data_IF_156977546734
#
_entry.id   IF_156977546734
#
_cell.length_a   1.000
_cell.length_b   1.000
_cell.length_c   1.000
_cell.angle_alpha   90.00
_cell.angle_beta   90.00
_cell.angle_gamma   90.00
#
_symmetry.space_group_name_H-M   'P 1'
#
loop_
_entity.id
_entity.type
_entity.pdbx_description
1 polymer ?
#
# COMPACT_ATOMS: atom_id res chain seq x y z
N UNK A 1 -37.12 15.88 -12.10
CA UNK A 1 -35.50 15.25 -11.74
C UNK A 1 -35.07 15.06 -13.10
N UNK A 2 -34.22 15.32 -12.85
CA UNK A 2 -32.98 15.18 -14.51
C UNK A 2 -32.21 13.44 -13.42
N UNK A 3 -32.74 12.76 -14.46
CA UNK A 3 -31.82 11.19 -14.40
C UNK A 3 -30.51 11.83 -14.59
N UNK A 4 -29.15 12.15 -14.16
CA UNK A 4 -28.10 11.89 -14.58
C UNK A 4 -27.85 11.04 -14.45
N UNK A 5 -27.24 9.96 -14.93
CA UNK A 5 -26.76 8.90 -15.62
C UNK A 5 -25.28 8.47 -14.40
N UNK A 6 -25.09 7.61 -14.44
CA UNK A 6 -24.08 7.31 -13.21
C UNK A 6 -22.54 7.81 -13.39
N UNK A 7 -22.65 7.66 -14.82
CA UNK A 7 -21.23 8.30 -15.38
C UNK A 7 -21.44 9.90 -15.83
N UNK A 8 -22.36 10.41 -15.27
CA UNK A 8 -22.24 12.20 -16.29
C UNK A 8 -22.38 12.48 -14.31
N UNK A 9 -22.80 11.61 -13.01
CA UNK A 9 -22.92 12.16 -12.03
C UNK A 9 -21.12 12.54 -11.70
N UNK A 10 -20.46 11.16 -11.98
CA UNK A 10 -19.42 10.79 -11.66
C UNK A 10 -18.42 11.89 -12.34
N UNK A 11 -18.51 12.30 -13.28
CA UNK A 11 -17.90 13.16 -14.01
C UNK A 11 -17.98 14.04 -13.61
N UNK A 12 -18.71 15.02 -13.35
CA UNK A 12 -19.06 16.13 -12.74
C UNK A 12 -18.58 16.68 -10.85
N UNK A 13 -18.57 15.42 -10.59
CA UNK A 13 -18.62 15.55 -9.09
C UNK A 13 -17.76 14.73 -8.17
N UNK A 14 -16.82 13.40 -8.95
CA UNK A 14 -15.83 13.13 -8.39
C UNK A 14 -14.21 13.95 -7.44
N UNK A 15 -13.99 14.39 -8.18
CA UNK A 15 -13.06 15.36 -8.72
C UNK A 15 -12.97 16.22 -6.39
N UNK A 16 -14.51 16.00 -6.18
CA UNK A 16 -15.02 17.04 -5.17
C UNK A 16 -14.81 16.36 -4.11
N UNK A 17 -15.31 15.24 -4.61
CA UNK A 17 -15.41 13.80 -3.35
C UNK A 17 -14.24 14.33 -2.52
N UNK A 18 -13.59 13.94 -1.32
CA UNK A 18 -13.23 13.80 -0.08
C UNK A 18 -13.28 12.12 0.16
N UNK A 19 -12.30 11.56 0.49
CA UNK A 19 -12.43 10.07 0.75
C UNK A 19 -11.17 9.53 1.68
N UNK A 20 -11.80 9.13 2.92
CA UNK A 20 -10.87 8.81 4.00
C UNK A 20 -10.60 7.14 3.48
N UNK A 21 -9.48 6.75 3.28
CA UNK A 21 -9.34 5.11 3.34
C UNK A 21 -8.25 5.07 4.28
N UNK A 22 -8.94 4.12 5.04
CA UNK A 22 -8.37 3.47 6.49
C UNK A 22 -8.26 1.99 6.48
N UNK A 23 -7.09 0.94 6.95
CA UNK A 23 -7.20 -0.10 6.77
C UNK A 23 -5.27 -0.64 6.99
N UNK A 24 -5.06 -1.78 6.60
CA UNK A 24 -3.51 -1.92 6.28
C UNK A 24 -2.91 -1.65 5.02
N UNK A 25 -1.99 -0.68 5.32
CA UNK A 25 -1.20 -0.15 4.32
C UNK A 25 -0.02 -1.34 4.33
N UNK A 26 0.28 -1.37 3.25
CA UNK A 26 1.38 -2.45 2.50
C UNK A 26 2.11 -2.23 1.42
N UNK A 27 3.36 -2.54 1.27
CA UNK A 27 3.92 -2.43 0.40
C UNK A 27 4.32 -3.90 -0.62
N UNK A 28 3.55 -3.91 -1.54
CA UNK A 28 4.26 -5.16 -2.32
C UNK A 28 5.59 -4.84 -3.50
N UNK A 29 6.01 -5.75 -2.98
CA UNK A 29 7.87 -6.04 -4.22
C UNK A 29 7.75 -7.13 -4.98
N UNK A 30 7.96 -6.73 -5.94
CA UNK A 30 8.18 -7.69 -7.10
C UNK A 30 9.45 -7.95 -7.87
N UNK A 31 10.12 -9.20 -7.08
CA UNK A 31 11.70 -9.54 -7.46
C UNK A 31 11.96 -10.34 -9.16
N UNK A 32 11.82 -9.65 -9.83
CA UNK A 32 11.55 -10.62 -11.87
C UNK A 32 13.03 -10.84 -12.02
N UNK A 33 13.38 -12.09 -12.45
CA UNK A 33 14.62 -12.33 -12.58
C UNK A 33 14.61 -14.03 -13.76
N UNK A 34 15.74 -14.67 -13.55
CA UNK A 34 16.28 -15.72 -14.28
C UNK A 34 16.40 -16.68 -13.90
N UNK A 35 15.82 -17.93 -13.87
CA UNK A 35 16.22 -19.64 -13.00
C UNK A 35 17.14 -19.95 -13.81
N UNK A 36 18.25 -20.08 -14.18
CA UNK A 36 19.03 -20.82 -14.84
C UNK A 36 19.71 -22.32 -14.57
N UNK A 37 19.94 -22.10 -13.23
CA UNK A 37 20.87 -22.85 -12.07
C UNK A 37 20.07 -23.47 -11.02
N UNK A 38 20.60 -24.40 -10.47
CA UNK A 38 19.97 -25.06 -9.12
C UNK A 38 21.38 -24.52 -8.27
N UNK A 39 21.18 -23.91 -7.20
CA UNK A 39 21.91 -23.94 -6.13
C UNK A 39 22.85 -25.01 -5.73
N UNK A 40 24.33 -24.88 -5.58
CA UNK A 40 25.25 -26.09 -5.48
C UNK A 40 25.24 -26.49 -3.32
N UNK A 41 24.31 -25.49 -3.26
CA UNK A 41 24.43 -25.50 -1.29
C UNK A 41 23.24 -26.60 -0.83
N UNK A 42 21.65 -26.11 -1.56
CA UNK A 42 20.77 -27.05 -1.74
C UNK A 42 19.98 -27.01 -2.92
N UNK A 43 19.28 -28.02 -3.37
CA UNK A 43 17.99 -28.24 -4.66
C UNK A 43 17.12 -27.52 -4.38
N UNK A 44 17.38 -25.94 -4.55
CA UNK A 44 16.40 -25.15 -4.49
C UNK A 44 17.00 -23.81 -6.10
N UNK A 45 16.19 -23.64 -6.78
CA UNK A 45 16.61 -22.64 -8.40
C UNK A 45 17.34 -21.47 -7.50
N UNK A 46 18.06 -21.17 -8.46
CA UNK A 46 19.00 -19.66 -8.07
C UNK A 46 18.51 -18.43 -8.73
N UNK A 47 17.13 -17.67 -7.91
CA UNK A 47 16.63 -16.29 -9.53
C UNK A 47 17.58 -15.55 -9.52
N UNK A 48 18.38 -15.21 -10.82
CA UNK A 48 18.91 -13.79 -10.52
C UNK A 48 17.86 -12.69 -11.08
N UNK A 49 17.72 -11.92 -10.15
CA UNK A 49 17.01 -10.52 -9.65
C UNK A 49 17.35 -9.87 -11.38
N UNK A 50 17.04 -8.85 -11.93
CA UNK A 50 16.89 -8.11 -13.40
C UNK A 50 16.13 -6.97 -12.91
N UNK A 51 14.70 -7.08 -12.56
CA UNK A 51 14.34 -5.72 -11.99
C UNK A 51 13.17 -6.32 -10.81
N UNK A 52 13.50 -5.10 -9.92
CA UNK A 52 12.63 -4.65 -8.93
C UNK A 52 11.77 -3.63 -8.67
N UNK A 53 9.93 -4.15 -8.70
CA UNK A 53 9.08 -2.99 -8.69
C UNK A 53 8.30 -3.43 -7.70
N UNK A 54 8.05 -2.35 -7.03
CA UNK A 54 7.24 -1.91 -5.69
C UNK A 54 6.00 -0.75 -6.30
N UNK A 55 5.01 -1.67 -5.63
CA UNK A 55 3.80 -0.94 -5.81
C UNK A 55 3.02 -1.26 -4.27
N UNK A 56 1.68 0.19 -4.13
CA UNK A 56 1.40 0.34 -3.07
C UNK A 56 0.17 -0.54 -2.90
N UNK A 57 0.43 -1.29 -1.82
CA UNK A 57 -0.94 -2.49 -2.06
C UNK A 57 -1.84 -2.44 -0.48
N UNK A 58 -2.78 -3.68 -0.19
CA UNK A 58 -3.91 -3.15 0.76
C UNK A 58 -4.60 -2.26 0.47
N UNK A 59 -4.59 -1.15 1.67
CA UNK A 59 -5.39 -0.14 1.49
C UNK A 59 -4.82 0.90 0.57
N UNK A 60 -3.30 1.07 0.71
CA UNK A 60 -2.67 2.12 -0.08
C UNK A 60 -3.32 1.81 -1.58
N UNK A 61 -4.12 0.38 -2.24
CA UNK A 61 -3.91 0.04 -3.70
C UNK A 61 -5.22 0.93 -3.45
N UNK A 62 -6.04 0.86 -2.91
CA UNK A 62 -7.42 1.65 -2.92
C UNK A 62 -7.38 2.59 -2.79
N UNK A 63 -6.17 3.54 -2.44
CA UNK A 63 -6.21 4.84 -2.13
C UNK A 63 -5.58 5.30 -3.50
N UNK A 64 -4.67 4.29 -3.93
CA UNK A 64 -4.23 4.70 -5.42
C UNK A 64 -5.21 4.97 -6.59
N UNK A 65 -6.45 3.61 -6.46
CA UNK A 65 -7.77 3.87 -7.69
C UNK A 65 -8.17 5.13 -7.57
N UNK A 66 -8.52 4.88 -5.61
CA UNK A 66 -9.52 6.15 -5.82
C UNK A 66 -8.67 7.68 -6.67
N UNK A 67 -7.68 7.91 -6.02
CA UNK A 67 -6.73 9.26 -6.53
C UNK A 67 -6.79 9.26 -7.96
N UNK A 68 -6.33 8.14 -8.69
CA UNK A 68 -6.39 7.57 -9.87
C UNK A 68 -7.85 8.13 -10.80
N UNK A 69 -8.38 8.24 -10.11
CA UNK A 69 -10.19 8.65 -10.49
C UNK A 69 -10.74 9.47 -9.75
N UNK A 70 -9.07 10.57 -9.58
CA UNK A 70 -8.94 12.20 -9.30
C UNK A 70 -9.90 12.46 -7.79
N UNK A 71 -10.51 11.33 -7.24
CA UNK A 71 -10.96 11.80 -5.89
C UNK A 71 -9.78 12.60 -5.02
N UNK A 72 -10.11 13.25 -4.11
CA UNK A 72 -9.57 14.11 -3.20
C UNK A 72 -9.06 12.91 -1.90
N UNK A 73 -8.49 12.22 -2.15
CA UNK A 73 -7.76 10.85 -1.38
C UNK A 73 -6.84 11.29 0.34
N UNK A 74 -7.60 10.83 1.37
CA UNK A 74 -6.66 11.10 2.44
C UNK A 74 -6.93 9.56 2.77
N UNK A 75 -5.34 8.79 3.08
CA UNK A 75 -4.90 7.71 3.75
C UNK A 75 -4.07 7.35 5.29
N UNK A 76 -5.23 6.50 6.00
CA UNK A 76 -5.32 6.31 7.67
C UNK A 76 -4.89 4.74 7.60
N UNK A 77 -3.70 4.92 8.34
CA UNK A 77 -3.34 3.63 8.76
C UNK A 77 -2.24 3.29 9.77
N UNK A 78 -1.23 2.36 9.91
CA UNK A 78 -0.50 2.39 10.69
C UNK A 78 0.72 1.28 10.39
N UNK A 79 2.19 1.65 10.00
CA UNK A 79 3.27 1.32 9.34
C UNK A 79 4.40 1.49 10.18
N UNK A 80 5.44 1.09 10.76
CA UNK A 80 6.36 0.83 11.34
C UNK A 80 7.33 2.32 10.55
N UNK A 81 8.02 2.57 11.82
CA UNK A 81 9.22 3.36 11.61
C UNK A 81 10.68 2.89 10.57
N UNK A 82 10.09 2.57 9.35
CA UNK A 82 11.46 1.61 8.35
C UNK A 82 11.81 2.42 7.29
N UNK A 83 12.34 1.77 6.34
CA UNK A 83 12.46 2.38 4.91
C UNK A 83 11.13 2.04 4.27
N UNK A 84 10.72 1.15 4.17
CA UNK A 84 9.61 0.77 3.38
C UNK A 84 8.56 1.85 3.96
N UNK A 85 8.30 2.17 4.87
CA UNK A 85 7.45 3.02 4.68
C UNK A 85 7.57 4.68 4.12
N UNK A 86 9.07 5.08 3.84
CA UNK A 86 9.20 6.26 3.23
C UNK A 86 9.30 6.01 1.77
N UNK A 87 9.50 4.37 1.30
CA UNK A 87 9.13 4.27 -0.19
C UNK A 87 7.30 4.10 -0.11
N UNK A 88 6.95 3.57 1.05
CA UNK A 88 5.32 3.88 0.44
C UNK A 88 4.80 5.89 0.39
N UNK A 89 5.27 6.25 1.39
CA UNK A 89 5.18 8.10 1.61
C UNK A 89 5.59 8.77 0.17
N UNK A 90 6.73 8.45 -0.53
CA UNK A 90 7.04 8.84 -1.69
C UNK A 90 6.25 8.50 -2.65
N UNK A 91 5.86 7.49 -2.55
CA UNK A 91 5.14 6.45 -4.06
C UNK A 91 3.11 7.58 -3.62
N UNK A 92 3.10 7.64 -2.79
CA UNK A 92 1.71 8.30 -2.19
C UNK A 92 1.57 9.71 -2.25
N UNK A 93 2.70 10.24 -1.91
CA UNK A 93 3.18 11.57 -2.54
C UNK A 93 3.39 12.24 -4.06
N UNK A 94 3.69 10.99 -4.78
CA UNK A 94 3.84 11.19 -6.05
C UNK A 94 2.29 10.88 -7.28
N UNK A 95 1.31 10.60 -5.96
CA UNK A 95 0.17 10.40 -6.64
C UNK A 95 -0.64 11.38 -5.93
N UNK A 96 -0.13 12.33 -5.44
CA UNK A 96 -0.97 13.35 -4.19
C UNK A 96 -2.22 12.47 -3.53
N UNK A 97 -2.22 11.75 -2.76
CA UNK A 97 -2.45 11.04 -1.88
C UNK A 97 -2.17 11.53 -0.45
N UNK A 98 -2.51 12.17 0.31
CA UNK A 98 -2.74 12.73 1.73
C UNK A 98 -2.52 11.93 2.66
N UNK A 99 -1.33 11.13 3.75
CA UNK A 99 -0.60 10.32 3.91
C UNK A 99 -0.62 10.65 5.61
N UNK A 100 -1.44 11.95 5.61
CA UNK A 100 -1.12 12.66 7.52
C UNK A 100 -1.60 11.77 8.23
N UNK A 101 -2.30 10.50 7.93
CA UNK A 101 -3.17 9.65 8.69
C UNK A 101 -2.08 7.97 9.13
N UNK A 102 -1.34 8.70 8.16
CA UNK A 102 0.30 6.89 8.64
C UNK A 102 0.88 7.18 9.79
N UNK A 103 0.36 6.39 11.21
CA UNK A 103 0.32 6.46 12.16
C UNK A 103 1.57 5.69 12.48
N UNK A 104 3.01 6.23 13.13
CA UNK A 104 4.44 5.68 12.66
C UNK A 104 4.61 4.77 14.12
N UNK A 105 4.75 3.11 13.84
CA UNK A 105 4.57 2.55 15.05
C UNK A 105 6.14 2.65 15.53
N UNK A 106 6.49 2.80 16.53
CA UNK A 106 7.65 1.72 17.09
C UNK A 106 8.16 -0.05 17.29
N UNK A 107 6.85 -0.47 17.20
CA UNK A 107 6.46 -1.62 17.71
C UNK A 107 6.41 -2.75 16.31
N UNK A 108 5.91 -2.74 15.31
CA UNK A 108 6.07 -3.41 14.20
C UNK A 108 6.52 -2.99 12.87
N UNK A 109 6.68 -3.81 12.01
CA UNK A 109 7.36 -3.66 10.80
C UNK A 109 6.39 -2.84 9.68
N UNK A 110 6.70 -1.99 9.02
CA UNK A 110 5.94 -1.77 7.79
C UNK A 110 5.36 -2.95 7.06
N UNK A 111 4.30 -3.17 7.04
CA UNK A 111 3.77 -4.51 6.18
C UNK A 111 4.27 -4.77 4.73
N UNK A 112 4.73 -5.49 4.35
CA UNK A 112 5.47 -5.62 3.20
C UNK A 112 5.57 -7.03 2.78
N UNK A 113 4.91 -7.23 1.14
CA UNK A 113 4.81 -8.61 0.56
C UNK A 113 5.73 -9.13 -0.14
N UNK A 114 6.88 -9.93 -0.30
CA UNK A 114 7.76 -9.95 -1.29
C UNK A 114 7.32 -11.01 -2.79
N UNK A 115 7.79 -10.84 -3.63
CA UNK A 115 6.60 -11.94 -4.57
C UNK A 115 8.12 -12.22 -5.66
N UNK A 116 9.14 -13.25 -5.49
CA UNK A 116 10.06 -13.52 -6.15
C UNK A 116 9.08 -14.14 -7.81
N UNK A 117 9.69 -13.55 -8.45
CA UNK A 117 9.21 -13.97 -10.05
C UNK A 117 10.80 -14.68 -11.16
N UNK A 118 10.13 -15.78 -11.44
CA UNK A 118 11.18 -16.41 -12.26
C UNK A 118 10.87 -16.89 -13.67
N UNK A 119 10.94 -16.78 -14.56
CA UNK A 119 10.34 -17.20 -15.93
C UNK A 119 8.98 -17.19 -15.93
N UNK A 120 8.41 -15.76 -15.47
CA UNK A 120 7.01 -15.60 -15.74
C UNK A 120 5.67 -16.04 -14.88
N UNK A 121 6.87 -16.86 -13.70
CA UNK A 121 5.51 -17.60 -12.64
C UNK A 121 6.56 -17.51 -11.08
N UNK A 122 5.42 -17.36 -10.16
CA UNK A 122 5.65 -16.58 -9.22
C UNK A 122 6.45 -17.99 -8.04
N UNK A 123 7.46 -18.32 -7.53
CA UNK A 123 8.18 -18.86 -7.57
C UNK A 123 8.18 -19.02 -5.73
N UNK A 124 7.94 -18.04 -5.08
CA UNK A 124 7.91 -17.75 -3.51
C UNK A 124 7.28 -16.09 -3.12
N UNK A 125 6.40 -16.43 -2.48
CA UNK A 125 6.26 -15.15 -1.50
C UNK A 125 6.66 -15.03 -0.29
N UNK A 126 7.25 -13.53 0.22
CA UNK A 126 7.63 -13.86 1.65
C UNK A 126 6.82 -12.43 2.31
N UNK A 127 6.33 -12.82 3.20
CA UNK A 127 5.46 -11.68 3.99
C UNK A 127 5.68 -11.48 5.10
N UNK A 128 6.66 -10.18 5.52
CA UNK A 128 6.92 -9.18 6.38
C UNK A 128 5.45 -8.57 7.30
N UNK A 129 4.77 -9.05 8.26
CA UNK A 129 4.06 -8.80 8.97
C UNK A 129 3.58 -9.18 10.27
N UNK A 130 3.15 -8.93 11.23
CA UNK A 130 2.23 -8.34 12.46
C UNK A 130 1.06 -8.86 12.62
N UNK A 131 0.69 -9.93 12.73
CA UNK A 131 -0.82 -10.43 13.28
C UNK A 131 -1.05 -9.95 14.78
N UNK A 132 -2.17 -9.19 14.45
CA UNK A 132 -2.59 -8.61 15.41
C UNK A 132 -3.29 -7.38 15.94
N UNK A 133 -4.34 -7.40 17.00
CA UNK A 133 -5.10 -5.94 16.84
C UNK A 133 -3.87 -4.22 16.85
N UNK A 134 -4.58 -3.97 16.57
CA UNK A 134 -3.58 -2.49 16.93
C UNK A 134 -3.36 -2.07 18.49
N UNK A 135 -1.73 -1.59 18.54
CA UNK A 135 -1.88 -1.29 20.33
C UNK A 135 -2.57 0.53 20.55
N UNK A 136 -2.93 0.30 21.94
CA UNK A 136 -3.89 1.71 22.44
C UNK A 136 -3.69 2.54 21.87
N UNK A 137 -2.07 3.01 21.64
CA UNK A 137 -1.87 4.53 21.43
C UNK A 137 -1.71 4.38 19.77
N UNK A 138 -1.87 3.46 19.03
CA UNK A 138 -1.76 3.26 18.03
C UNK A 138 -3.48 3.87 16.92
N UNK A 139 -4.20 3.03 17.42
CA UNK A 139 -5.75 3.49 17.27
C UNK A 139 -6.14 4.54 18.41
N UNK A 140 -5.64 5.23 19.43
CA UNK A 140 -5.94 6.22 19.84
C UNK A 140 -5.49 7.45 18.35
N UNK A 141 -4.19 7.14 18.64
CA UNK A 141 -3.32 7.98 17.47
C UNK A 141 -4.60 8.44 16.13
N UNK A 142 -5.11 6.85 15.54
CA UNK A 142 -5.55 6.92 14.19
C UNK A 142 -7.07 7.30 14.19
N UNK A 143 -7.62 7.46 15.27
CA UNK A 143 -8.85 8.01 15.87
C UNK A 143 -9.00 9.11 16.10
N UNK A 144 -8.18 10.03 16.71
CA UNK A 144 -7.94 11.66 16.64
C UNK A 144 -7.42 12.31 15.46
N UNK A 145 -6.82 11.77 14.80
CA UNK A 145 -6.39 11.97 12.96
C UNK A 145 -8.08 12.25 12.47
N UNK A 146 -8.77 10.77 12.35
CA UNK A 146 -10.20 10.73 11.80
C UNK A 146 -10.82 11.70 12.16
N UNK A 147 -10.76 12.33 13.40
CA UNK A 147 -11.79 13.01 14.25
C UNK A 147 -11.65 14.58 13.48
N UNK A 148 -10.31 14.74 13.41
CA UNK A 148 -9.60 15.96 13.05
C UNK A 148 -10.21 16.14 11.57
N UNK A 149 -10.08 15.41 10.60
CA UNK A 149 -10.48 15.13 9.36
C UNK A 149 -11.75 15.33 8.90
N UNK A 150 -12.85 15.13 10.03
CA UNK A 150 -13.85 14.89 9.23
C UNK A 150 -14.99 16.54 9.89
N UNK A 151 -13.94 17.42 11.12
CA UNK A 151 -14.18 19.17 11.48
C UNK A 151 -13.87 19.73 9.99
#
# INVERSE_FOLDING_TARGET
MTNLSCTAFLAEHIQNLKIAVIGDVMLDRYFYGEVKRISPEAPVPVNKVKRIKSVLGGAANVAANLAHLECRVFMGGVTGADNNREVLEAMMAEKGIDYSGLIKSQQRETITKMRILGAQQQMLRLDFEETGDLFPEETEALSLWLQNLLE
#
